data_IF_203730076999
#
_entry.id   IF_203730076999
#
_cell.length_a   1.000
_cell.length_b   1.000
_cell.length_c   1.000
_cell.angle_alpha   90.00
_cell.angle_beta   90.00
_cell.angle_gamma   90.00
#
_symmetry.space_group_name_H-M   'P 1'
#
loop_
_entity.id
_entity.type
_entity.pdbx_description
1 polymer ?
#
# COMPACT_ATOMS: atom_id res chain seq x y z
N UNK A 1 -12.31 8.70 16.29
CA UNK A 1 -11.89 6.97 15.44
C UNK A 1 -10.48 7.20 15.73
N UNK A 2 -10.18 5.56 16.00
CA UNK A 2 -9.07 5.15 16.19
C UNK A 2 -8.14 5.41 14.81
N UNK A 3 -8.55 4.97 13.93
CA UNK A 3 -7.86 4.81 12.41
C UNK A 3 -7.04 6.21 12.52
N UNK A 4 -7.64 7.24 13.30
CA UNK A 4 -7.01 8.95 13.07
C UNK A 4 -5.60 8.91 13.57
N UNK A 5 -5.54 8.09 14.98
CA UNK A 5 -4.15 7.98 15.74
C UNK A 5 -3.33 6.81 15.16
N UNK A 6 -3.85 5.79 14.64
CA UNK A 6 -3.18 4.62 13.69
C UNK A 6 -2.61 5.13 12.61
N UNK A 7 -2.95 5.81 11.72
CA UNK A 7 -2.67 6.14 10.48
C UNK A 7 -1.37 7.39 10.95
N UNK A 8 -1.06 7.52 12.42
CA UNK A 8 0.39 8.80 12.53
C UNK A 8 1.14 8.11 13.11
N UNK A 9 1.08 6.86 13.19
CA UNK A 9 1.38 6.14 14.01
C UNK A 9 1.91 4.34 14.19
N UNK A 10 1.51 3.57 14.78
CA UNK A 10 1.11 2.19 14.33
C UNK A 10 1.21 2.03 12.85
N UNK A 11 0.07 2.53 11.86
CA UNK A 11 -0.02 2.47 10.50
C UNK A 11 0.77 3.08 9.61
N UNK A 12 1.60 4.11 10.07
CA UNK A 12 1.82 4.67 9.04
C UNK A 12 3.09 4.19 7.96
N UNK A 13 3.84 3.30 8.32
CA UNK A 13 4.70 2.43 8.18
C UNK A 13 3.71 1.89 6.90
N UNK A 14 3.11 0.71 7.32
CA UNK A 14 1.47 0.15 6.87
C UNK A 14 1.48 0.61 5.98
N UNK A 15 0.73 2.15 6.04
CA UNK A 15 0.21 3.02 4.82
C UNK A 15 1.02 3.07 3.67
N UNK A 16 2.26 3.17 4.45
CA UNK A 16 3.28 4.00 3.11
C UNK A 16 3.40 2.47 2.24
N UNK A 17 3.78 1.80 2.68
CA UNK A 17 4.20 0.40 1.73
C UNK A 17 2.70 0.05 1.14
N UNK A 18 1.59 -0.35 1.56
CA UNK A 18 0.29 0.00 0.67
C UNK A 18 0.47 1.32 -0.41
N UNK A 19 0.48 2.05 -0.39
CA UNK A 19 0.45 3.10 -1.28
C UNK A 19 1.67 2.79 -2.39
N UNK A 20 3.53 2.68 -1.74
CA UNK A 20 4.38 2.54 -2.77
C UNK A 20 3.86 1.24 -3.86
N UNK A 21 3.45 -0.11 -2.64
CA UNK A 21 3.91 -1.55 -3.37
C UNK A 21 2.54 -1.92 -4.32
N UNK A 22 1.15 -1.47 -4.35
CA UNK A 22 -0.01 -1.49 -5.10
C UNK A 22 0.10 -1.15 -6.55
N UNK A 23 -0.30 -1.86 -7.84
CA UNK A 23 0.13 -1.90 -9.17
C UNK A 23 -1.25 -0.38 -9.23
N UNK A 24 -1.55 0.44 -8.65
CA UNK A 24 -2.74 1.03 -9.14
C UNK A 24 -2.27 2.60 -9.47
N UNK A 25 -1.28 3.12 -10.06
CA UNK A 25 -0.39 4.25 -10.82
C UNK A 25 -1.65 4.63 -11.43
N UNK A 26 -2.01 3.78 -11.89
CA UNK A 26 -3.00 3.89 -13.73
C UNK A 26 -4.25 4.42 -13.15
N UNK A 27 -4.81 4.66 -11.74
CA UNK A 27 -6.44 4.92 -11.13
C UNK A 27 -5.81 6.15 -9.74
N UNK A 28 -5.10 5.93 -9.21
CA UNK A 28 -4.53 6.72 -8.20
C UNK A 28 -3.45 7.34 -8.08
N UNK A 29 -3.07 9.07 -8.22
CA UNK A 29 -1.71 10.06 -7.69
C UNK A 29 -1.55 8.83 -6.63
N UNK A 30 -0.18 8.28 -6.37
CA UNK A 30 0.27 8.04 -5.33
C UNK A 30 1.47 8.97 -4.32
N UNK A 31 1.71 9.70 -5.23
CA UNK A 31 2.55 10.97 -4.89
C UNK A 31 0.84 11.77 -4.25
N UNK A 32 0.28 12.01 -4.40
CA UNK A 32 -0.95 13.25 -3.62
C UNK A 32 -1.37 12.38 -2.47
N UNK A 33 -1.27 10.97 -2.66
CA UNK A 33 -1.80 10.45 -1.45
C UNK A 33 -0.72 10.53 -0.26
N UNK A 34 0.32 9.73 -0.56
CA UNK A 34 1.29 10.64 0.40
C UNK A 34 1.41 11.27 1.11
N UNK A 35 1.24 12.85 -0.11
CA UNK A 35 1.15 14.10 0.56
C UNK A 35 -0.01 14.46 1.55
N UNK A 36 -1.30 13.64 1.50
CA UNK A 36 -2.15 13.63 2.20
C UNK A 36 -2.11 12.71 3.67
N UNK A 37 -1.52 11.45 3.84
CA UNK A 37 -0.83 10.95 4.93
C UNK A 37 0.16 11.58 5.49
N UNK A 38 1.20 12.34 5.05
CA UNK A 38 1.87 13.28 5.25
C UNK A 38 1.25 14.70 6.03
N UNK A 39 0.62 15.32 5.66
CA UNK A 39 -0.30 16.55 6.36
C UNK A 39 -1.15 16.01 6.87
N UNK A 40 -1.83 14.25 7.40
CA UNK A 40 -2.28 14.27 8.31
C UNK A 40 -1.76 13.95 9.64
N UNK A 41 -0.27 13.43 9.43
CA UNK A 41 0.39 13.27 10.78
C UNK A 41 1.44 14.48 11.14
N UNK A 42 1.16 15.51 10.29
CA UNK A 42 1.37 16.77 10.82
C UNK A 42 0.42 17.44 11.28
N UNK A 43 -0.60 17.46 11.37
CA UNK A 43 -1.63 17.69 12.04
C UNK A 43 -2.63 18.95 11.63
N UNK A 44 -1.93 19.04 10.09
CA UNK A 44 -2.74 19.97 9.17
C UNK A 44 -3.77 20.11 8.23
N UNK A 45 -4.59 18.47 8.80
CA UNK A 45 -5.72 18.24 8.21
C UNK A 45 -5.98 16.76 8.48
N UNK A 46 -7.73 16.49 9.10
CA UNK A 46 -8.14 15.11 9.52
C UNK A 46 -8.38 14.65 8.40
N UNK A 47 -7.53 13.96 7.43
CA UNK A 47 -7.63 13.73 6.06
C UNK A 47 -7.85 11.80 6.41
N UNK A 48 -8.08 11.57 7.36
CA UNK A 48 -8.22 9.60 8.19
C UNK A 48 -8.89 9.32 7.17
N UNK A 49 -10.40 9.69 6.79
CA UNK A 49 -11.06 8.77 6.27
C UNK A 49 -10.17 8.98 4.44
N UNK A 50 -10.71 10.14 4.07
CA UNK A 50 -9.66 10.24 2.74
C UNK A 50 -8.74 8.61 2.41
N UNK A 51 -7.67 8.98 3.51
CA UNK A 51 -6.77 8.11 3.44
C UNK A 51 -7.14 6.33 3.41
N UNK A 52 -8.02 6.48 4.36
CA UNK A 52 -8.57 4.78 4.93
C UNK A 52 -9.27 4.42 3.35
N UNK A 53 -10.09 4.97 2.74
CA UNK A 53 -11.23 4.85 2.10
C UNK A 53 -10.02 4.43 0.24
N UNK A 54 -9.09 5.29 0.38
CA UNK A 54 -7.94 4.78 -0.53
C UNK A 54 -7.18 3.34 -0.70
N UNK A 55 -6.65 3.03 1.01
CA UNK A 55 -5.87 2.06 1.32
C UNK A 55 -6.96 1.03 1.34
N UNK A 56 -7.97 0.67 1.56
CA UNK A 56 -9.49 -0.35 1.38
C UNK A 56 -9.21 -0.91 -0.41
N UNK A 57 -9.12 0.64 -0.78
CA UNK A 57 -9.52 0.15 -2.36
C UNK A 57 -8.37 -0.38 -3.09
N UNK A 58 -7.11 0.19 -2.62
CA UNK A 58 -5.93 -0.57 -2.88
C UNK A 58 -5.89 -1.88 -2.67
N UNK A 59 -6.05 -1.93 -1.36
CA UNK A 59 -6.53 -3.75 -0.88
C UNK A 59 -6.85 -4.39 -1.56
N UNK A 60 -8.14 -3.83 -1.92
CA UNK A 60 -9.20 -4.74 -2.88
C UNK A 60 -9.05 -5.49 -3.96
N UNK A 61 -8.26 -4.05 -4.77
CA UNK A 61 -7.43 -3.86 -6.46
C UNK A 61 -6.40 -5.28 -5.97
N UNK A 62 -5.70 -5.48 -5.03
CA UNK A 62 -4.82 -6.04 -5.40
C UNK A 62 -5.07 -7.27 -5.47
N UNK A 63 -6.35 -7.73 -4.35
CA UNK A 63 -6.22 -9.20 -3.97
C UNK A 63 -7.51 -9.62 -5.67
N UNK A 64 -8.46 -9.09 -5.93
CA UNK A 64 -9.18 -8.78 -6.93
C UNK A 64 -8.88 -8.37 -8.06
N UNK A 65 -8.41 -7.49 -8.77
CA UNK A 65 -8.12 -7.15 -9.83
C UNK A 65 -6.67 -7.57 -10.43
N UNK A 66 -5.70 -7.87 -9.66
CA UNK A 66 -4.53 -8.19 -10.05
C UNK A 66 -4.01 -9.47 -9.92
N UNK A 67 -4.70 -9.91 -8.96
CA UNK A 67 -4.78 -11.14 -8.72
C UNK A 67 -3.73 -12.02 -8.16
N UNK A 68 -2.76 -11.18 -7.49
CA UNK A 68 -2.28 -11.23 -6.42
C UNK A 68 -2.32 -12.23 -4.88
N UNK A 69 -2.85 -13.12 -5.23
CA UNK A 69 -3.29 -13.67 -4.36
C UNK A 69 -1.70 -14.62 -3.55
N UNK A 70 -2.43 -14.73 -2.07
CA UNK A 70 -1.04 -15.46 -1.32
C UNK A 70 0.28 -16.35 -1.91
N UNK A 71 -0.70 -17.29 -2.77
CA UNK A 71 -0.33 -18.38 -3.55
C UNK A 71 0.46 -18.11 -4.53
N UNK A 72 0.07 -16.86 -5.12
CA UNK A 72 0.22 -16.30 -6.67
C UNK A 72 1.55 -15.79 -6.22
N UNK A 73 1.82 -15.03 -4.81
CA UNK A 73 2.65 -13.98 -4.46
C UNK A 73 4.51 -15.22 -4.03
N UNK A 74 3.53 -16.09 -3.39
CA UNK A 74 5.02 -16.83 -2.63
C UNK A 74 5.36 -17.77 -4.37
N UNK A 75 4.55 -18.37 -5.02
CA UNK A 75 5.18 -18.76 -6.52
C UNK A 75 5.84 -17.44 -7.12
N UNK A 76 5.62 -16.12 -7.21
CA UNK A 76 6.69 -15.13 -7.91
C UNK A 76 7.82 -15.16 -6.99
N UNK A 77 7.49 -15.09 -5.72
CA UNK A 77 9.15 -15.00 -4.69
C UNK A 77 9.78 -16.22 -5.06
N UNK A 78 9.07 -17.46 -5.21
CA UNK A 78 10.07 -18.19 -5.16
C UNK A 78 11.13 -18.82 -6.82
N UNK A 79 9.92 -18.14 -7.85
CA UNK A 79 10.67 -18.18 -9.50
C UNK A 79 11.90 -17.07 -8.98
N UNK A 80 11.23 -15.62 -8.47
CA UNK A 80 12.90 -15.01 -8.54
C UNK A 80 13.96 -15.42 -7.50
N UNK A 81 13.90 -16.15 -6.63
CA UNK A 81 15.16 -16.68 -5.99
C UNK A 81 15.70 -17.60 -7.17
N UNK A 82 14.68 -18.45 -7.48
CA UNK A 82 15.31 -19.80 -8.26
C UNK A 82 16.26 -18.92 -9.27
N UNK A 83 15.84 -18.00 -10.11
CA UNK A 83 16.64 -16.94 -11.18
C UNK A 83 17.73 -16.22 -10.86
N UNK A 84 17.89 -16.11 -9.87
CA UNK A 84 19.24 -15.20 -8.87
C UNK A 84 20.44 -16.54 -8.98
N UNK A 85 20.02 -17.88 -8.50
CA UNK A 85 20.75 -18.72 -8.31
C UNK A 85 21.61 -19.48 -9.33
N UNK A 86 20.72 -19.32 -10.39
CA UNK A 86 21.20 -19.93 -12.07
C UNK A 86 22.07 -18.99 -12.76
N UNK A 87 22.81 -17.59 -12.18
CA UNK A 87 23.54 -16.73 -12.76
C UNK A 87 24.59 -16.61 -12.08
N UNK A 88 25.62 -17.82 -11.18
CA UNK A 88 26.91 -17.37 -10.48
C UNK A 88 27.54 -18.98 -10.77
#
# INVERSE_FOLDING_TARGET
MPIRHWLKNEMNEWAKNIIKESNTEHLINKSYLLKLLDDHCQNKADNSRKIWTVLMFMMWHDVYVEKNTPSRRSMKLRKSYNLKDQGR
#
